data_IF_285620011494
#
_entry.id   IF_285620011494
#
_cell.length_a   1.000
_cell.length_b   1.000
_cell.length_c   1.000
_cell.angle_alpha   90.00
_cell.angle_beta   90.00
_cell.angle_gamma   90.00
#
_symmetry.space_group_name_H-M   'P 1'
#
loop_
_entity.id
_entity.type
_entity.pdbx_description
1 polymer ?
#
# COMPACT_ATOMS: atom_id res chain seq x y z
N UNK A 1 16.69 8.10 -13.65
CA UNK A 1 16.03 7.00 -14.05
C UNK A 1 14.28 7.76 -12.86
N UNK A 2 13.38 7.42 -13.67
CA UNK A 2 12.01 7.54 -13.54
C UNK A 2 11.68 7.48 -12.20
N UNK A 3 10.95 8.26 -11.35
CA UNK A 3 10.92 7.51 -9.66
C UNK A 3 9.39 6.83 -10.16
N UNK A 4 9.59 5.59 -9.60
CA UNK A 4 8.42 4.69 -9.91
C UNK A 4 7.29 5.06 -8.45
N UNK A 5 5.87 5.01 -9.83
CA UNK A 5 4.59 5.38 -8.71
C UNK A 5 3.97 4.20 -8.55
N UNK A 6 3.31 4.29 -7.79
CA UNK A 6 2.20 3.27 -7.48
C UNK A 6 1.13 3.88 -6.62
N UNK A 7 0.00 3.29 -5.98
CA UNK A 7 -1.04 3.70 -5.03
C UNK A 7 -1.31 3.26 -4.41
N UNK A 8 -2.24 3.93 -2.65
CA UNK A 8 -3.08 2.94 -2.22
C UNK A 8 -4.54 2.26 -2.66
N UNK A 9 -4.62 0.95 -2.79
CA UNK A 9 -5.35 0.99 -3.47
C UNK A 9 -7.06 1.01 -3.78
N UNK A 10 -7.72 1.98 -2.81
CA UNK A 10 -8.77 2.06 -2.59
C UNK A 10 -9.25 2.99 -3.59
N UNK A 11 -10.29 2.88 -4.69
CA UNK A 11 -10.97 3.27 -5.76
C UNK A 11 -12.24 3.71 -5.87
N UNK A 12 -12.56 5.02 -6.51
CA UNK A 12 -13.97 5.39 -6.98
C UNK A 12 -14.76 4.65 -7.36
N UNK A 13 -13.81 3.52 -8.34
CA UNK A 13 -14.39 2.94 -9.49
C UNK A 13 -15.51 1.79 -9.22
N UNK A 14 -16.66 1.82 -10.15
CA UNK A 14 -17.89 0.28 -10.01
C UNK A 14 -17.45 -0.36 -11.38
N UNK A 15 -16.60 -0.20 -12.21
CA UNK A 15 -16.38 -0.43 -13.73
C UNK A 15 -14.62 -1.62 -13.28
N UNK A 16 -14.96 -2.40 -13.35
CA UNK A 16 -13.73 -3.84 -12.90
C UNK A 16 -12.65 -3.06 -14.01
N UNK A 17 -13.09 -3.54 -15.20
CA UNK A 17 -11.79 -3.34 -16.07
C UNK A 17 -11.06 -2.15 -16.37
N UNK A 18 -12.36 -0.56 -15.79
CA UNK A 18 -11.60 1.02 -15.89
C UNK A 18 -10.80 0.79 -14.68
N UNK A 19 -11.13 0.35 -13.76
CA UNK A 19 -10.27 0.58 -12.24
C UNK A 19 -8.83 -0.16 -12.74
N UNK A 20 -8.95 -1.70 -13.03
CA UNK A 20 -7.50 -1.61 -13.40
C UNK A 20 -7.18 -1.10 -14.20
N UNK A 21 -7.56 -0.49 -15.60
CA UNK A 21 -6.87 0.22 -16.52
C UNK A 21 -6.31 1.55 -15.95
N UNK A 22 -6.74 1.80 -15.28
CA UNK A 22 -6.08 2.95 -14.29
C UNK A 22 -4.76 2.73 -13.60
N UNK A 23 -4.95 1.58 -13.29
CA UNK A 23 -3.57 0.92 -12.26
C UNK A 23 -2.37 0.47 -13.21
N UNK A 24 -2.85 0.49 -14.25
CA UNK A 24 -1.76 0.13 -15.25
C UNK A 24 -1.13 1.12 -15.45
N UNK A 25 -1.48 2.49 -15.50
CA UNK A 25 -0.91 3.65 -15.33
C UNK A 25 0.02 4.07 -15.05
N UNK A 26 0.49 3.25 -13.86
CA UNK A 26 1.32 3.61 -12.81
C UNK A 26 2.66 3.13 -13.07
N UNK A 27 3.53 3.53 -12.88
CA UNK A 27 5.26 2.61 -12.86
C UNK A 27 5.03 1.33 -12.17
N UNK A 28 4.50 0.86 -11.24
CA UNK A 28 4.38 -0.61 -10.25
C UNK A 28 2.97 -0.32 -10.57
N UNK A 29 2.05 -0.79 -11.44
CA UNK A 29 0.66 -1.41 -11.07
C UNK A 29 0.05 -2.21 -9.69
N UNK A 30 -1.18 -1.53 -9.48
CA UNK A 30 -1.40 -2.04 -7.78
C UNK A 30 -3.03 -2.45 -8.34
N UNK A 31 -2.77 -4.02 -7.16
CA UNK A 31 -4.71 -4.51 -7.06
C UNK A 31 -5.67 -3.39 -6.75
N UNK A 32 -6.32 -2.96 -7.39
CA UNK A 32 -7.70 -1.87 -7.09
C UNK A 32 -8.12 -2.77 -5.93
N UNK A 33 -9.01 -1.62 -4.73
CA UNK A 33 -10.22 -2.27 -3.97
C UNK A 33 -11.04 -1.24 -4.77
N UNK A 34 -12.39 -1.89 -4.53
CA UNK A 34 -13.34 -1.34 -4.87
C UNK A 34 -14.31 -0.96 -4.22
N UNK A 35 -14.82 -0.40 -2.78
CA UNK A 35 -15.36 -0.52 -2.21
C UNK A 35 -16.73 -0.23 -3.09
N UNK A 36 -17.10 0.11 -4.04
CA UNK A 36 -18.36 0.33 -4.57
C UNK A 36 -19.18 -0.91 -4.86
N UNK A 37 -18.24 -2.28 -4.84
CA UNK A 37 -18.50 -3.54 -5.20
C UNK A 37 -18.15 -4.26 -4.39
N UNK A 38 -17.95 -3.90 -3.03
CA UNK A 38 -18.02 -4.54 -1.89
C UNK A 38 -16.44 -4.51 -1.23
N UNK A 39 -15.18 -4.68 -1.73
CA UNK A 39 -13.55 -4.62 -1.47
C UNK A 39 -13.74 -3.43 -0.81
N UNK A 40 -14.56 -2.54 0.45
CA UNK A 40 -13.90 -2.31 1.11
C UNK A 40 -13.07 -3.52 2.48
N UNK A 41 -11.66 -2.76 3.13
CA UNK A 41 -10.99 -4.10 3.78
C UNK A 41 -11.75 -4.35 4.98
N UNK A 42 -12.76 -4.05 5.65
CA UNK A 42 -13.47 -4.84 6.46
C UNK A 42 -14.80 -5.97 5.84
N UNK A 43 -14.65 -5.57 4.61
CA UNK A 43 -15.71 -7.02 3.89
C UNK A 43 -15.29 -7.43 2.94
N UNK A 44 -13.67 -7.66 2.54
CA UNK A 44 -13.07 -8.42 1.64
C UNK A 44 -12.31 -9.93 2.82
N UNK A 45 -12.15 -8.96 4.06
CA UNK A 45 -11.55 -9.90 4.65
C UNK A 45 -12.15 -10.84 5.38
N UNK A 46 -13.74 -10.90 5.08
CA UNK A 46 -14.20 -12.00 5.73
C UNK A 46 -14.70 -13.20 4.70
N UNK A 47 -14.16 -12.79 3.48
CA UNK A 47 -14.22 -13.85 2.16
C UNK A 47 -13.12 -13.31 1.72
N UNK A 48 -11.96 -13.86 2.06
CA UNK A 48 -10.36 -14.00 1.62
C UNK A 48 -10.17 -14.40 0.38
N UNK A 49 -9.85 -13.66 -0.49
CA UNK A 49 -9.48 -13.40 -1.84
C UNK A 49 -10.28 -13.55 -2.84
N UNK A 50 -12.03 -13.06 -2.52
CA UNK A 50 -12.98 -12.85 -3.48
C UNK A 50 -12.51 -10.75 -3.18
N UNK A 51 -12.04 -10.38 -4.43
CA UNK A 51 -11.86 -9.35 -4.41
C UNK A 51 -12.15 -8.68 -6.40
N UNK A 52 -12.84 -7.74 -6.43
CA UNK A 52 -13.83 -7.41 -7.91
C UNK A 52 -13.06 -7.52 -8.47
N UNK A 53 -11.07 -6.79 -8.48
CA UNK A 53 -10.51 -6.90 -9.81
C UNK A 53 -9.55 -7.48 -9.64
N UNK A 54 -9.51 -8.90 -8.69
CA UNK A 54 -8.20 -9.74 -8.76
C UNK A 54 -8.32 -10.42 -10.03
N UNK A 55 -9.25 -11.16 -11.01
CA UNK A 55 -8.66 -12.41 -11.78
C UNK A 55 -8.54 -11.46 -13.00
N UNK A 56 -9.35 -10.18 -13.42
CA UNK A 56 -8.87 -9.31 -13.97
C UNK A 56 -7.33 -8.57 -13.88
N UNK A 57 -6.94 -8.45 -12.94
CA UNK A 57 -5.55 -8.17 -12.56
C UNK A 57 -4.39 -8.56 -12.63
N UNK A 58 -4.44 -9.92 -12.51
CA UNK A 58 -3.43 -11.28 -12.95
C UNK A 58 -3.44 -11.20 -13.55
N UNK A 59 -4.74 -11.23 -14.91
CA UNK A 59 -5.02 -11.37 -16.58
C UNK A 59 -3.62 -10.92 -17.24
N UNK A 60 -3.49 -9.09 -16.68
CA UNK A 60 -3.60 -7.77 -17.21
C UNK A 60 -1.97 -7.57 -16.75
N UNK A 61 -1.54 -7.80 -15.54
CA UNK A 61 -0.08 -7.79 -14.86
C UNK A 61 0.63 -9.09 -15.44
N UNK A 62 -0.09 -9.85 -16.09
CA UNK A 62 1.20 -10.92 -16.23
C UNK A 62 2.70 -11.07 -17.00
N UNK A 63 3.80 -11.47 -16.45
CA UNK A 63 4.84 -10.55 -17.13
C UNK A 63 5.31 -9.61 -16.94
N UNK A 64 4.42 -8.66 -16.05
CA UNK A 64 5.09 -7.52 -15.24
C UNK A 64 6.72 -7.53 -14.65
N UNK A 65 7.69 -6.98 -14.24
CA UNK A 65 8.79 -6.40 -13.65
C UNK A 65 8.01 -6.87 -12.01
N UNK A 66 7.23 -5.92 -12.06
CA UNK A 66 6.51 -5.49 -9.98
C UNK A 66 5.16 -4.81 -10.00
N UNK A 67 4.87 -5.37 -9.60
CA UNK A 67 3.68 -5.42 -9.32
C UNK A 67 3.23 -5.10 -7.51
N UNK A 68 1.78 -4.86 -7.37
CA UNK A 68 2.13 -3.71 -5.80
C UNK A 68 0.22 -4.51 -5.76
N UNK A 69 0.57 -5.28 -4.32
CA UNK A 69 -1.09 -5.72 -3.90
C UNK A 69 -0.94 -5.61 -2.53
N UNK A 70 -2.30 -5.15 -1.57
CA UNK A 70 -2.45 -4.83 -0.25
C UNK A 70 -3.55 -5.68 0.38
N UNK A 71 -3.46 -5.31 1.49
CA UNK A 71 -4.06 -6.10 2.45
C UNK A 71 -4.30 -5.37 3.99
N UNK A 72 -5.33 -5.24 4.11
CA UNK A 72 -5.66 -5.26 5.78
C UNK A 72 -4.87 -5.55 6.74
N UNK A 73 -4.07 -5.00 7.69
CA UNK A 73 -3.13 -5.90 8.91
C UNK A 73 -3.78 -6.18 9.98
N UNK A 74 -2.75 -6.98 10.63
CA UNK A 74 -3.72 -7.74 11.76
C UNK A 74 -3.99 -7.03 12.96
N UNK A 75 -2.93 -6.30 13.20
CA UNK A 75 -3.33 -5.62 14.41
C UNK A 75 -4.73 -4.34 13.89
N UNK A 76 -5.27 -3.84 12.59
CA UNK A 76 -6.45 -3.28 12.24
C UNK A 76 -7.44 -4.03 13.01
N UNK A 77 -7.45 -5.34 12.16
CA UNK A 77 -8.47 -6.45 12.31
C UNK A 77 -8.18 -6.75 14.20
N UNK A 78 -7.59 -6.86 15.05
CA UNK A 78 -7.74 -7.36 16.61
C UNK A 78 -8.07 -6.17 16.95
N UNK A 79 -8.00 -4.42 16.91
CA UNK A 79 -8.53 -3.26 17.27
C UNK A 79 -10.16 -3.47 16.40
N UNK A 80 -10.41 -4.33 15.41
CA UNK A 80 -12.08 -4.28 14.96
C UNK A 80 -12.81 -5.28 15.48
N UNK A 81 -11.96 -5.85 16.61
CA UNK A 81 -13.04 -6.86 17.44
C UNK A 81 -12.66 -8.87 17.11
N UNK A 82 -11.59 -8.93 16.24
CA UNK A 82 -11.04 -10.19 15.71
C UNK A 82 -10.13 -10.61 16.77
N UNK A 83 -10.09 -12.19 17.17
CA UNK A 83 -8.68 -12.39 17.81
C UNK A 83 -7.81 -12.68 17.36
N UNK A 84 -6.79 -12.54 17.79
CA UNK A 84 -5.65 -12.86 17.23
C UNK A 84 -5.02 -13.56 16.33
N UNK A 85 -6.16 -14.96 16.89
CA UNK A 85 -5.34 -15.94 15.67
C UNK A 85 -6.45 -16.05 14.73
N UNK A 86 -7.30 -15.42 14.70
CA UNK A 86 -8.08 -15.18 13.63
C UNK A 86 -8.10 -14.08 12.81
N UNK A 87 -7.34 -13.01 13.71
CA UNK A 87 -6.66 -11.80 12.46
C UNK A 87 -5.57 -12.23 11.72
N UNK A 88 -4.56 -13.03 12.46
CA UNK A 88 -3.59 -13.94 11.59
C UNK A 88 -4.15 -14.96 10.27
N UNK A 89 -4.94 -15.60 10.47
CA UNK A 89 -5.73 -16.63 9.59
C UNK A 89 -6.16 -16.08 8.13
N UNK A 90 -6.97 -15.05 9.00
CA UNK A 90 -7.92 -14.41 7.75
C UNK A 90 -7.27 -13.41 6.90
N UNK A 91 -6.04 -12.78 7.45
CA UNK A 91 -4.97 -12.38 6.48
C UNK A 91 -4.01 -13.18 5.81
N UNK A 92 -3.21 -13.91 6.33
CA UNK A 92 -2.65 -14.87 5.36
C UNK A 92 -3.73 -15.93 4.46
N UNK A 93 -4.67 -16.59 4.68
CA UNK A 93 -5.38 -16.84 3.80
C UNK A 93 -5.97 -15.69 2.74
N UNK A 94 -6.10 -14.63 2.86
CA UNK A 94 -6.23 -13.54 2.01
C UNK A 94 -4.92 -13.08 1.04
N UNK A 95 -3.79 -12.94 1.84
CA UNK A 95 -3.03 -12.78 1.07
C UNK A 95 -2.17 -13.93 -0.01
N UNK A 96 -2.60 -15.07 0.44
CA UNK A 96 -2.34 -16.78 0.03
C UNK A 96 -3.38 -16.61 -1.27
N UNK A 97 -4.61 -16.03 -1.18
CA UNK A 97 -5.33 -16.39 -2.67
C UNK A 97 -4.55 -14.72 -3.57
N UNK A 98 -4.34 -13.98 -2.92
CA UNK A 98 -3.79 -12.70 -3.88
C UNK A 98 -2.94 -13.26 -5.10
N UNK A 99 -2.11 -13.44 -4.23
CA UNK A 99 -0.22 -14.19 -4.51
C UNK A 99 -1.29 -15.38 -5.85
N UNK A 100 -1.76 -16.05 -5.19
CA UNK A 100 -1.85 -17.89 -6.29
C UNK A 100 -2.18 -17.47 -7.45
N UNK A 101 -0.78 -17.62 -8.42
CA UNK A 101 -1.16 -17.36 -10.21
C UNK A 101 -0.99 -16.30 -10.22
N UNK A 102 -0.84 -15.19 -9.41
CA UNK A 102 -0.10 -14.34 -9.86
C UNK A 102 0.80 -14.01 -10.60
N UNK A 103 1.24 -13.49 -12.01
CA UNK A 103 2.80 -13.89 -12.50
C UNK A 103 2.99 -12.68 -12.57
N UNK A 104 4.27 -12.14 -12.17
CA UNK A 104 5.28 -11.09 -11.85
C UNK A 104 6.49 -11.26 -11.24
N UNK A 105 7.31 -10.61 -11.88
CA UNK A 105 8.94 -10.69 -11.51
C UNK A 105 8.65 -10.39 -9.62
N UNK A 106 7.96 -9.48 -9.50
CA UNK A 106 8.77 -8.93 -7.95
C UNK A 106 7.29 -8.51 -7.43
N UNK A 107 6.37 -9.17 -6.28
CA UNK A 107 5.71 -8.74 -5.64
C UNK A 107 5.75 -7.73 -4.34
N UNK A 108 5.09 -6.66 -4.67
CA UNK A 108 5.26 -5.30 -3.46
C UNK A 108 4.00 -6.02 -2.47
N UNK A 109 3.72 -6.56 -1.14
CA UNK A 109 2.83 -6.86 -0.27
C UNK A 109 2.62 -5.91 0.98
N UNK A 110 1.86 -4.80 0.74
CA UNK A 110 1.56 -3.98 1.53
C UNK A 110 0.87 -4.14 2.93
N UNK A 111 0.72 -4.30 4.19
CA UNK A 111 -0.67 -4.27 4.90
C UNK A 111 -0.83 -3.03 5.74
N UNK A 112 -2.17 -2.97 5.12
CA UNK A 112 -2.61 -1.67 5.89
C UNK A 112 -3.36 -1.24 7.21
N UNK A 113 -2.57 -0.80 7.82
CA UNK A 113 -2.88 -0.49 9.10
C UNK A 113 -2.99 0.71 9.95
N UNK A 114 -4.47 1.67 9.28
CA UNK A 114 -4.82 2.66 10.12
C UNK A 114 -5.16 2.92 11.12
N UNK A 115 -5.53 1.53 11.94
CA UNK A 115 -5.56 1.68 13.23
C UNK A 115 -4.28 1.34 13.97
N UNK A 116 -3.11 1.34 13.78
CA UNK A 116 -2.12 1.30 14.60
C UNK A 116 -1.71 1.88 15.54
N UNK A 117 -2.00 3.25 15.61
CA UNK A 117 -1.45 4.45 16.52
C UNK A 117 -2.20 4.11 17.70
N UNK A 118 -3.60 3.25 17.70
CA UNK A 118 -4.83 3.25 18.81
C UNK A 118 -4.10 2.29 19.69
N UNK A 119 -2.91 1.52 19.68
CA UNK A 119 -2.54 -0.09 20.69
C UNK A 119 -1.47 0.31 20.90
N UNK A 120 -0.48 -0.42 21.93
CA UNK A 120 0.94 -0.82 22.10
C UNK A 120 0.94 -2.31 21.49
N UNK A 121 1.43 -2.60 20.22
CA UNK A 121 1.75 -3.84 19.22
C UNK A 121 3.06 -3.98 19.39
N UNK A 122 3.96 -5.00 19.85
CA UNK A 122 5.35 -5.20 18.90
C UNK A 122 5.45 -5.62 17.72
N UNK A 123 5.82 -4.72 16.67
CA UNK A 123 5.73 -4.41 15.38
C UNK A 123 6.24 -5.49 14.69
N UNK A 124 7.45 -5.97 15.31
CA UNK A 124 8.28 -7.44 14.64
C UNK A 124 7.84 -8.37 15.10
N UNK A 125 6.82 -8.86 15.91
CA UNK A 125 6.65 -9.49 15.99
C UNK A 125 4.91 -10.10 15.96
N UNK A 126 4.45 -8.48 14.65
CA UNK A 126 3.24 -8.72 14.45
C UNK A 126 3.04 -8.84 12.96
N UNK A 127 3.97 -8.62 12.51
CA UNK A 127 4.16 -8.64 11.09
C UNK A 127 4.97 -9.49 10.12
N UNK A 128 6.24 -9.83 11.22
CA UNK A 128 7.06 -11.23 10.49
C UNK A 128 6.65 -12.18 10.03
N UNK A 129 5.77 -12.86 11.08
CA UNK A 129 5.24 -14.59 10.69
C UNK A 129 4.72 -14.15 9.37
N UNK A 130 3.55 -13.13 9.06
CA UNK A 130 3.37 -13.15 7.59
C UNK A 130 4.21 -12.95 6.47
N UNK A 131 4.98 -11.86 6.75
CA UNK A 131 6.07 -11.45 5.30
C UNK A 131 7.14 -12.66 5.38
N UNK A 132 7.50 -13.27 6.59
CA UNK A 132 7.83 -15.04 5.89
C UNK A 132 7.15 -15.93 5.37
N UNK A 133 5.93 -15.74 5.61
CA UNK A 133 5.29 -16.96 5.07
C UNK A 133 5.28 -16.96 2.96
N UNK A 134 5.73 -14.98 2.62
CA UNK A 134 5.41 -15.08 1.57
C UNK A 134 6.83 -14.86 0.82
N UNK A 135 7.07 -15.14 -0.58
CA UNK A 135 8.33 -13.86 -1.42
C UNK A 135 7.91 -13.03 -1.74
N UNK A 136 7.74 -11.87 -0.85
CA UNK A 136 7.21 -10.92 -1.55
C UNK A 136 8.34 -9.23 -1.31
N UNK A 137 8.32 -8.14 -1.38
CA UNK A 137 8.80 -7.61 -0.83
C UNK A 137 8.02 -6.58 0.31
N UNK A 138 8.15 -6.59 1.21
CA UNK A 138 7.16 -6.45 2.23
C UNK A 138 7.33 -4.99 2.36
N UNK A 139 5.93 -4.42 2.34
CA UNK A 139 5.45 -2.74 3.60
C UNK A 139 4.63 -2.78 3.81
N UNK A 140 4.38 -1.90 4.72
CA UNK A 140 3.61 -1.45 5.92
C UNK A 140 2.87 0.18 5.28
N UNK A 141 1.65 0.19 5.24
CA UNK A 141 0.84 1.11 5.06
C UNK A 141 0.49 2.10 6.50
N UNK A 142 0.25 3.08 6.73
CA UNK A 142 0.04 3.95 7.63
C UNK A 142 -0.49 5.64 7.16
N UNK A 143 -1.58 5.57 7.63
CA UNK A 143 -1.92 7.19 7.38
C UNK A 143 -1.99 7.94 8.65
N UNK A 144 -2.10 7.27 9.74
CA UNK A 144 -2.18 7.29 11.28
C UNK A 144 -1.09 7.98 11.77
N UNK A 145 -0.99 8.59 13.22
CA UNK A 145 0.09 8.37 14.17
C UNK A 145 0.63 6.95 15.01
N UNK A 146 1.93 6.72 14.81
CA UNK A 146 2.19 5.60 15.23
C UNK A 146 3.65 5.87 16.66
N UNK A 147 4.10 4.41 16.97
CA UNK A 147 5.28 4.82 17.35
C UNK A 147 6.28 4.70 16.19
N UNK A 148 6.65 4.94 15.59
CA UNK A 148 7.84 5.55 14.98
C UNK A 148 9.29 5.05 15.12
N UNK A 149 9.63 4.80 16.49
CA UNK A 149 10.73 3.92 15.92
C UNK A 149 10.76 2.32 16.37
N UNK A 150 9.36 2.13 16.86
CA UNK A 150 9.13 0.49 16.44
C UNK A 150 8.97 0.45 15.20
N UNK A 151 8.58 1.19 14.23
CA UNK A 151 8.03 1.02 12.65
C UNK A 151 9.45 0.77 12.05
N UNK A 152 10.83 1.88 12.46
CA UNK A 152 11.80 1.69 11.94
C UNK A 152 12.71 0.87 12.40
N UNK A 153 12.57 -0.20 13.65
CA UNK A 153 12.99 -1.04 14.25
C UNK A 153 12.55 -2.76 13.29
N UNK A 154 10.74 -2.58 13.13
CA UNK A 154 10.57 -3.88 12.45
C UNK A 154 10.95 -4.33 11.16
N UNK A 155 11.25 -5.66 10.63
CA UNK A 155 11.70 -6.45 9.53
C UNK A 155 10.86 -5.94 8.58
N UNK A 156 10.73 -5.01 8.05
CA UNK A 156 9.92 -4.68 6.89
C UNK A 156 11.13 -3.72 5.52
N UNK A 157 10.65 -4.28 4.31
CA UNK A 157 11.11 -3.09 3.23
C UNK A 157 11.29 -1.89 3.32
N UNK A 158 10.06 -1.88 3.00
CA UNK A 158 8.81 -0.26 2.70
C UNK A 158 8.34 0.16 3.82
N UNK A 159 8.42 1.32 3.88
CA UNK A 159 7.50 2.37 5.30
C UNK A 159 6.60 3.33 4.06
N UNK A 160 5.40 2.69 4.48
CA UNK A 160 4.37 3.49 3.50
C UNK A 160 3.68 4.68 4.78
N UNK A 161 3.62 6.19 4.41
CA UNK A 161 2.86 7.24 5.23
C UNK A 161 2.71 7.96 4.67
N UNK A 162 1.83 9.05 5.24
CA UNK A 162 1.79 10.81 5.01
C UNK A 162 2.23 11.68 5.47
N UNK A 163 3.07 11.63 4.36
CA UNK A 163 4.59 13.18 3.86
C UNK A 163 3.57 14.39 4.27
N UNK A 164 2.53 14.80 4.44
CA UNK A 164 1.88 15.94 4.38
C UNK A 164 1.65 15.95 6.07
N UNK A 165 1.07 15.08 7.09
CA UNK A 165 1.08 15.36 8.12
C UNK A 165 2.55 14.78 9.06
N UNK A 166 3.24 13.94 8.42
CA UNK A 166 4.00 13.33 9.36
C UNK A 166 5.88 13.49 8.27
N UNK A 167 6.74 14.07 9.23
CA UNK A 167 8.28 14.16 8.53
C UNK A 167 8.88 13.18 9.25
N UNK A 168 9.43 12.04 8.98
CA UNK A 168 10.41 11.34 9.38
C UNK A 168 11.48 11.66 9.41
N UNK A 169 12.09 12.51 8.38
CA UNK A 169 13.51 13.06 8.80
C UNK A 169 13.76 13.32 10.13
N UNK A 170 13.12 13.79 10.81
CA UNK A 170 13.33 14.40 12.56
C UNK A 170 13.32 13.19 13.49
N UNK A 171 13.45 12.05 12.85
CA UNK A 171 14.02 10.65 13.89
C UNK A 171 15.50 10.22 13.55
N UNK A 172 16.29 10.22 14.36
CA UNK A 172 17.84 9.69 14.15
C UNK A 172 17.14 8.03 13.53
N UNK A 173 18.17 8.06 12.26
CA UNK A 173 18.05 7.09 11.80
C UNK A 173 16.49 6.29 11.17
N UNK A 174 15.72 7.12 10.59
CA UNK A 174 14.77 6.71 10.12
C UNK A 174 14.31 5.90 9.23
N UNK A 175 15.34 6.03 8.52
CA UNK A 175 15.78 4.63 7.30
C UNK A 175 15.71 3.93 7.60
N UNK A 176 16.69 2.97 8.18
CA UNK A 176 17.14 2.01 8.85
C UNK A 176 17.69 1.18 7.50
N UNK A 177 17.99 1.00 6.70
CA UNK A 177 18.11 0.78 5.33
C UNK A 177 16.71 0.24 4.43
N UNK A 178 15.72 1.20 4.80
CA UNK A 178 14.51 0.77 4.35
C UNK A 178 14.24 2.04 3.26
N UNK A 179 13.32 1.45 2.37
CA UNK A 179 13.08 2.25 1.08
C UNK A 179 11.75 2.88 1.79
N UNK A 180 11.22 4.10 1.62
CA UNK A 180 10.16 5.12 2.18
C UNK A 180 9.21 4.76 0.45
N UNK A 181 7.83 4.74 0.73
CA UNK A 181 6.89 5.36 -0.05
C UNK A 181 5.98 6.75 0.62
N UNK A 182 6.83 7.45 -0.29
CA UNK A 182 6.19 8.74 -0.59
C UNK A 182 4.68 9.09 -0.62
N UNK A 183 3.93 9.59 0.30
CA UNK A 183 2.54 9.32 0.02
C UNK A 183 1.97 10.94 0.64
N UNK A 184 2.34 11.47 -0.95
CA UNK A 184 2.57 12.94 -0.92
C UNK A 184 1.43 13.38 -1.83
N UNK A 185 1.03 15.17 -1.72
CA UNK A 185 0.10 15.72 -2.47
C UNK A 185 0.89 16.81 -3.01
N UNK A 186 2.31 17.52 -2.88
CA UNK A 186 2.75 18.18 -3.58
C UNK A 186 4.21 17.86 -3.08
N UNK A 187 5.19 18.31 -4.24
CA UNK A 187 6.43 18.71 -3.98
C UNK A 187 7.02 18.78 -2.79
N UNK A 188 6.67 19.26 -2.07
CA UNK A 188 7.22 20.06 -0.63
C UNK A 188 7.16 19.30 0.47
N UNK A 189 6.16 18.05 0.01
CA UNK A 189 5.89 16.62 1.44
C UNK A 189 7.57 15.98 1.37
N UNK A 190 7.83 16.18 0.17
CA UNK A 190 8.94 15.02 -0.36
C UNK A 190 10.49 15.61 0.26
N UNK A 191 10.91 15.29 1.56
CA UNK A 191 12.38 15.28 2.07
C UNK A 191 13.30 15.03 1.91
N UNK A 192 13.52 13.45 1.38
CA UNK A 192 14.61 13.12 1.37
C UNK A 192 14.51 11.66 0.65
N UNK A 193 14.12 12.22 -0.80
CA UNK A 193 14.28 10.85 -1.63
C UNK A 193 14.97 10.14 -2.04
N UNK A 194 15.26 9.16 -2.15
CA UNK A 194 16.33 7.91 -2.58
C UNK A 194 16.07 7.34 -3.68
N UNK A 195 16.76 6.58 -4.48
CA UNK A 195 16.65 6.40 -6.06
C UNK A 195 15.78 5.14 -6.20
N UNK A 196 15.56 3.92 -4.55
CA UNK A 196 14.27 2.74 -4.55
C UNK A 196 12.94 3.05 -4.05
N UNK A 197 13.21 4.44 -3.40
CA UNK A 197 11.65 5.15 -2.79
C UNK A 197 10.91 4.99 -3.69
N UNK A 198 9.48 5.16 -3.55
CA UNK A 198 8.37 5.04 -3.96
C UNK A 198 7.46 6.29 -4.30
N UNK A 199 6.51 7.21 -4.69
CA UNK A 199 5.96 7.88 -4.96
C UNK A 199 4.54 7.44 -4.71
N UNK A 200 3.35 8.11 -3.65
CA UNK A 200 2.17 7.35 -3.85
C UNK A 200 1.18 8.55 -3.05
N UNK A 201 -0.03 8.27 -3.11
CA UNK A 201 -1.07 9.15 -2.64
C UNK A 201 -0.39 9.13 -1.34
N UNK A 202 -0.91 9.69 -0.32
CA UNK A 202 -1.39 9.77 1.50
C UNK A 202 -2.08 8.36 1.74
N UNK A 203 -3.11 8.35 0.95
CA UNK A 203 -4.21 7.26 1.42
C UNK A 203 -4.94 7.02 0.00
N UNK A 204 -5.66 5.84 0.32
CA UNK A 204 -6.68 5.42 -0.81
C UNK A 204 -7.68 6.22 -1.40
N UNK A 205 -7.91 6.13 -2.23
CA UNK A 205 -9.07 7.49 -3.18
C UNK A 205 -10.55 6.73 -3.00
N UNK A 206 -11.20 6.06 -1.84
CA UNK A 206 -12.18 5.64 -1.35
C UNK A 206 -13.27 6.93 -2.08
N UNK A 207 -14.38 5.79 -2.35
CA UNK A 207 -15.79 6.89 -3.23
C UNK A 207 -16.83 8.01 -2.25
N UNK A 208 -16.59 7.97 -0.93
CA UNK A 208 -17.05 8.76 -0.09
C UNK A 208 -16.53 10.22 -0.01
N UNK A 209 -15.49 10.63 -0.67
CA UNK A 209 -14.71 12.08 -0.44
C UNK A 209 -13.77 11.97 -1.92
N UNK A 210 -14.22 10.88 -2.99
CA UNK A 210 -13.04 11.07 -3.93
C UNK A 210 -14.22 10.65 -5.35
N UNK A 211 -14.12 11.22 -6.32
CA UNK A 211 -14.59 10.79 -8.19
C UNK A 211 -13.47 10.05 -9.15
N UNK A 212 -13.83 9.43 -9.74
CA UNK A 212 -12.92 9.36 -10.81
C UNK A 212 -11.96 10.05 -11.44
N UNK A 213 -12.43 11.56 -11.33
CA UNK A 213 -11.85 12.53 -12.12
C UNK A 213 -10.92 13.09 -11.38
N UNK A 214 -10.99 12.82 -9.87
CA UNK A 214 -9.42 13.23 -9.22
C UNK A 214 -8.67 12.15 -8.75
N UNK A 215 -8.88 11.02 -9.40
CA UNK A 215 -8.41 9.79 -9.50
C UNK A 215 -6.85 10.52 -10.50
N UNK A 216 -7.73 10.59 -12.05
CA UNK A 216 -6.97 11.02 -13.18
C UNK A 216 -5.66 12.64 -12.62
N UNK A 217 -6.76 13.24 -12.11
CA UNK A 217 -5.90 14.62 -11.41
C UNK A 217 -4.73 13.92 -10.81
N UNK A 218 -5.03 13.17 -9.57
CA UNK A 218 -4.09 13.02 -8.67
C UNK A 218 -2.68 11.98 -9.54
N UNK A 219 -3.07 11.19 -10.53
CA UNK A 219 -1.98 10.52 -10.97
C UNK A 219 -0.91 11.85 -11.80
N UNK A 220 -1.69 12.34 -12.60
CA UNK A 220 -0.77 13.40 -13.58
C UNK A 220 -0.17 14.33 -12.51
N UNK A 221 -0.90 14.47 -11.47
CA UNK A 221 0.10 15.01 -10.29
C UNK A 221 1.28 14.73 -9.79
N UNK A 222 1.14 13.30 -9.39
CA UNK A 222 2.18 12.19 -8.85
C UNK A 222 3.22 12.19 -10.13
N UNK A 223 2.61 12.29 -11.20
CA UNK A 223 3.82 12.24 -12.35
C UNK A 223 4.49 13.49 -12.49
N UNK A 224 3.62 14.77 -12.21
CA UNK A 224 4.87 16.43 -11.99
C UNK A 224 5.48 15.98 -10.75
N UNK A 225 5.12 15.65 -9.66
CA UNK A 225 6.19 15.73 -8.67
C UNK A 225 7.30 14.71 -8.80
N UNK A 226 6.91 13.41 -9.71
CA UNK A 226 8.24 12.77 -10.17
C UNK A 226 9.18 13.33 -10.98
N UNK A 227 8.47 14.20 -11.89
CA UNK A 227 9.35 14.68 -12.71
C UNK A 227 10.46 16.36 -12.16
N UNK A 228 9.42 17.01 -11.45
CA UNK A 228 10.27 18.03 -10.81
C UNK A 228 11.26 17.83 -9.76
N UNK A 229 11.46 15.72 -8.99
CA UNK A 229 12.36 15.70 -8.47
C UNK A 229 13.58 15.04 -9.00
N UNK A 230 13.52 14.89 -10.34
CA UNK A 230 14.50 14.78 -11.10
C UNK A 230 15.44 15.95 -11.78
N UNK A 231 14.90 17.32 -11.64
CA UNK A 231 15.45 18.46 -12.14
C UNK A 231 16.26 19.01 -10.94
N UNK A 232 15.58 18.52 -9.54
CA UNK A 232 16.35 19.36 -8.05
C UNK A 232 18.09 17.96 -8.31
N UNK A 233 18.23 17.24 -8.97
CA UNK A 233 19.59 16.41 -8.68
C UNK A 233 20.32 17.08 -9.67
#
# INVERSE_FOLDING_TARGET
>A
MSKKITQIGSLPYDDVEKAVEYSLRHDIPFLPELPLLGDAMMDYIKRPGNMSCLETFKRKVAGFDTVKIQCVGPATLILGGYDQDEAFSRVYEHINALIDGLDAGNIILFLDEPALGHAGFDYRQLWAPLFESFNVTSGVHTCGNMNWDEMFAADIDIISFDASKYDLTKYPGYRNSKRIAWGVETIENVKDFQEADLLTLPCGMGPKFYSIDDCQKSLSNLQNISDGLNILK
#
